data_IF_852374790757
#
_entry.id   IF_852374790757
#
_cell.length_a   1.000
_cell.length_b   1.000
_cell.length_c   1.000
_cell.angle_alpha   90.00
_cell.angle_beta   90.00
_cell.angle_gamma   90.00
#
_symmetry.space_group_name_H-M   'P 1'
#
loop_
_entity.id
_entity.type
_entity.pdbx_description
1 polymer ?
#
# COMPACT_ATOMS: atom_id res chain seq x y z
N UNK A 1 38.29 -41.81 19.35
CA UNK A 1 37.58 -43.57 18.45
C UNK A 1 35.89 -43.42 18.74
N UNK A 2 35.10 -43.08 17.66
CA UNK A 2 34.34 -43.72 17.32
C UNK A 2 32.87 -43.05 16.43
N UNK A 3 33.18 -43.02 14.86
CA UNK A 3 32.19 -42.28 14.72
C UNK A 3 30.98 -43.26 14.24
N UNK A 4 29.60 -43.15 13.86
CA UNK A 4 28.67 -43.43 13.95
C UNK A 4 28.19 -43.02 12.37
N UNK A 5 28.35 -43.20 11.68
CA UNK A 5 27.67 -43.30 10.20
C UNK A 5 26.36 -44.01 10.09
N UNK A 6 25.30 -43.50 9.89
CA UNK A 6 24.32 -44.13 9.44
C UNK A 6 23.40 -43.78 7.86
N UNK A 7 23.35 -43.85 7.19
CA UNK A 7 22.36 -43.01 5.89
C UNK A 7 21.08 -44.08 6.09
N UNK A 8 20.37 -43.71 5.23
CA UNK A 8 19.13 -44.29 4.54
C UNK A 8 18.92 -43.14 2.94
N UNK A 9 18.60 -43.45 1.79
CA UNK A 9 18.60 -43.00 0.77
C UNK A 9 17.19 -43.10 0.57
N UNK A 10 16.13 -42.35 0.04
CA UNK A 10 14.96 -42.69 -0.79
C UNK A 10 14.86 -41.85 -2.17
N UNK A 11 14.52 -42.80 -2.88
CA UNK A 11 14.13 -42.23 -4.50
C UNK A 11 12.79 -42.08 -4.50
N UNK A 12 12.28 -41.22 -4.99
CA UNK A 12 10.77 -40.61 -5.48
C UNK A 12 11.08 -39.30 -6.54
N UNK A 13 10.87 -39.40 -7.65
CA UNK A 13 9.79 -40.28 -8.84
C UNK A 13 9.44 -38.97 -9.46
N UNK A 14 9.56 -38.84 -11.02
CA UNK A 14 8.93 -38.25 -12.02
C UNK A 14 7.24 -38.18 -11.94
N UNK A 15 6.72 -36.78 -12.20
CA UNK A 15 5.57 -36.35 -13.05
C UNK A 15 5.58 -35.56 -13.41
N UNK A 16 4.84 -35.60 -14.77
CA UNK A 16 4.35 -34.90 -16.24
C UNK A 16 4.58 -33.79 -16.55
N UNK A 17 5.26 -33.51 -17.58
CA UNK A 17 4.88 -32.18 -18.48
C UNK A 17 3.65 -31.68 -19.15
N UNK A 18 3.02 -31.63 -19.39
CA UNK A 18 1.55 -31.39 -20.17
C UNK A 18 1.05 -29.66 -20.10
N UNK A 19 1.35 -28.47 -20.73
CA UNK A 19 1.01 -27.52 -20.94
C UNK A 19 0.83 -27.57 -22.23
N UNK A 20 -0.10 -27.12 -23.27
CA UNK A 20 -0.97 -26.41 -24.48
C UNK A 20 -1.03 -25.21 -23.93
N UNK A 21 -0.81 -24.04 -24.65
CA UNK A 21 -0.97 -22.75 -24.95
C UNK A 21 -2.03 -22.24 -25.81
N UNK A 22 -3.53 -22.31 -25.76
CA UNK A 22 -4.15 -21.13 -26.49
C UNK A 22 -3.82 -19.53 -27.01
N UNK A 23 -3.62 -19.43 -27.97
CA UNK A 23 -3.75 -17.99 -28.44
C UNK A 23 -5.01 -17.24 -28.83
N UNK A 24 -5.24 -15.97 -28.63
CA UNK A 24 -5.57 -15.34 -29.46
C UNK A 24 -7.44 -15.66 -29.60
N UNK A 25 -8.64 -14.95 -29.20
CA UNK A 25 -8.72 -13.56 -29.75
C UNK A 25 -9.01 -12.47 -29.34
N UNK A 26 -8.82 -11.11 -29.39
CA UNK A 26 -9.68 -9.84 -28.61
C UNK A 26 -10.23 -9.49 -30.06
N UNK A 27 -11.62 -9.46 -30.34
CA UNK A 27 -12.39 -8.51 -31.36
C UNK A 27 -13.56 -8.20 -30.48
N UNK A 28 -13.10 -6.86 -30.02
CA UNK A 28 -13.19 -5.54 -30.80
C UNK A 28 -14.98 -5.16 -31.47
N UNK A 29 -15.94 -4.03 -30.22
CA UNK A 29 -16.60 -3.07 -31.12
C UNK A 29 -17.02 -1.77 -30.10
N UNK A 30 -16.55 -0.91 -30.91
CA UNK A 30 -16.80 0.32 -30.71
C UNK A 30 -18.33 0.29 -30.97
N UNK A 31 -18.79 1.68 -30.14
CA UNK A 31 -20.49 2.28 -30.56
C UNK A 31 -20.98 2.74 -29.30
N UNK A 32 -21.55 3.85 -29.25
CA UNK A 32 -21.11 5.11 -29.69
C UNK A 32 -21.91 6.33 -28.76
N UNK A 33 -21.47 7.70 -28.79
CA UNK A 33 -22.36 8.50 -27.70
C UNK A 33 -23.16 9.49 -29.01
N UNK A 34 -24.05 9.78 -28.66
CA UNK A 34 -25.22 11.01 -29.24
C UNK A 34 -24.89 12.04 -28.05
N UNK A 35 -24.44 13.48 -29.02
CA UNK A 35 -24.98 14.24 -28.20
C UNK A 35 -26.39 15.21 -28.71
N UNK A 36 -26.62 15.78 -27.58
CA UNK A 36 -27.47 16.59 -27.63
C UNK A 36 -27.58 18.71 -27.67
N UNK A 37 -27.31 19.38 -28.14
CA UNK A 37 -27.76 20.86 -27.94
C UNK A 37 -28.38 21.49 -26.48
N UNK A 38 -27.94 22.13 -26.99
CA UNK A 38 -28.19 24.25 -25.69
C UNK A 38 -28.96 24.39 -26.59
N UNK A 39 -30.11 25.65 -25.89
CA UNK A 39 -29.97 26.86 -26.52
C UNK A 39 -29.70 27.79 -25.22
N UNK A 40 -29.33 28.98 -25.81
CA UNK A 40 -28.96 30.02 -24.56
C UNK A 40 -30.03 31.40 -24.94
N UNK A 41 -30.27 32.07 -24.11
CA UNK A 41 -30.11 33.56 -24.21
C UNK A 41 -30.99 34.28 -22.67
N UNK A 42 -30.06 34.57 -21.26
CA UNK A 42 -29.38 36.18 -21.67
C UNK A 42 -30.50 36.76 -21.07
N UNK A 43 -30.57 38.01 -19.90
CA UNK A 43 -30.90 39.57 -19.92
C UNK A 43 -29.66 39.89 -18.94
N UNK A 44 -29.63 41.61 -19.27
CA UNK A 44 -28.47 42.20 -18.82
C UNK A 44 -28.62 43.40 -17.58
N UNK A 45 -28.29 43.64 -16.88
CA UNK A 45 -27.51 44.81 -16.20
C UNK A 45 -28.51 45.78 -15.38
N UNK A 46 -28.02 46.32 -14.92
CA UNK A 46 -27.21 46.86 -14.64
C UNK A 46 -26.04 47.23 -12.86
N UNK A 47 -24.38 47.68 -13.03
CA UNK A 47 -23.48 48.16 -12.70
C UNK A 47 -24.17 49.24 -11.45
N UNK A 48 -23.15 49.66 -10.59
CA UNK A 48 -22.25 50.17 -9.77
C UNK A 48 -21.07 50.21 -10.22
N UNK A 49 -20.39 51.22 -9.88
CA UNK A 49 -19.09 51.90 -9.80
C UNK A 49 -18.97 51.77 -8.30
N UNK A 50 -17.58 51.79 -7.73
CA UNK A 50 -17.04 52.38 -6.78
C UNK A 50 -15.49 52.40 -6.89
N UNK A 51 -14.94 53.55 -6.85
CA UNK A 51 -13.42 53.89 -7.11
C UNK A 51 -12.63 52.74 -6.52
N UNK A 52 -10.76 52.91 -6.90
CA UNK A 52 -9.79 52.58 -6.43
C UNK A 52 -10.01 52.91 -4.82
N UNK A 53 -8.85 51.74 -4.41
CA UNK A 53 -7.75 52.32 -3.45
C UNK A 53 -7.04 51.25 -3.18
N UNK A 54 -5.87 51.28 -3.83
CA UNK A 54 -4.29 52.09 -3.23
C UNK A 54 -3.79 50.78 -2.86
N UNK A 55 -2.82 49.43 -3.49
CA UNK A 55 -2.26 48.44 -3.58
C UNK A 55 -1.35 48.68 -1.90
N UNK A 56 -1.27 47.98 -1.18
CA UNK A 56 -0.56 47.07 -0.59
C UNK A 56 0.73 46.61 -0.82
N UNK A 57 1.99 47.02 -0.84
CA UNK A 57 2.81 46.34 -1.16
C UNK A 57 2.71 44.91 0.18
N UNK A 58 3.22 43.94 -0.50
CA UNK A 58 3.66 42.67 0.17
C UNK A 58 4.96 43.00 0.48
N UNK A 59 5.23 43.50 1.41
CA UNK A 59 6.55 43.33 2.20
C UNK A 59 7.36 41.80 2.02
N UNK A 60 7.99 41.67 0.62
CA UNK A 60 8.97 40.19 0.45
C UNK A 60 10.39 40.35 1.63
N UNK A 61 9.71 39.55 2.60
CA UNK A 61 10.53 39.45 3.95
C UNK A 61 11.54 38.38 3.56
N UNK A 62 12.81 38.34 3.21
CA UNK A 62 13.60 37.41 3.09
C UNK A 62 14.05 37.03 4.38
N UNK A 63 13.71 35.74 5.00
CA UNK A 63 14.52 34.79 6.04
C UNK A 63 15.96 34.54 5.47
N UNK A 64 16.72 35.46 5.34
CA UNK A 64 18.27 34.99 5.92
C UNK A 64 18.56 34.69 6.94
N UNK A 65 18.74 33.45 7.66
CA UNK A 65 18.58 32.90 8.55
C UNK A 65 18.79 31.92 8.64
N UNK A 66 20.78 31.39 8.51
CA UNK A 66 21.66 30.26 8.89
C UNK A 66 20.93 30.15 10.02
N UNK A 67 19.90 29.17 10.43
CA UNK A 67 19.50 28.87 11.61
C UNK A 67 19.79 27.16 10.98
N UNK A 68 20.37 25.91 12.24
CA UNK A 68 20.12 24.91 11.99
C UNK A 68 18.71 24.52 11.86
N UNK A 69 18.05 23.85 10.90
CA UNK A 69 17.14 23.33 10.80
C UNK A 69 16.94 22.51 12.08
N UNK A 70 15.69 22.35 13.41
CA UNK A 70 15.66 21.40 14.34
C UNK A 70 15.54 19.82 12.89
N UNK A 71 16.57 19.22 13.97
CA UNK A 71 15.90 17.53 13.47
C UNK A 71 14.48 17.17 12.71
N UNK A 72 14.32 16.75 11.97
CA UNK A 72 13.33 16.11 10.98
C UNK A 72 12.26 16.87 11.24
N UNK A 73 11.76 17.99 10.32
CA UNK A 73 10.40 18.06 9.93
C UNK A 73 9.98 16.52 9.45
N UNK A 74 8.73 16.81 9.68
CA UNK A 74 8.18 14.81 9.12
C UNK A 74 7.93 15.14 7.39
N UNK A 75 9.61 15.36 6.78
CA UNK A 75 9.21 15.16 5.45
C UNK A 75 8.83 14.02 4.59
N UNK A 76 7.68 14.37 3.76
CA UNK A 76 7.02 12.86 3.12
C UNK A 76 7.82 13.22 1.53
N UNK A 77 8.50 12.86 0.99
CA UNK A 77 9.05 13.21 -0.62
C UNK A 77 8.16 12.80 -1.26
N UNK A 78 8.17 13.04 -2.56
CA UNK A 78 7.25 12.44 -3.47
C UNK A 78 8.43 11.47 -4.40
N UNK A 79 6.63 10.78 -5.13
CA UNK A 79 7.82 9.73 -6.11
C UNK A 79 8.60 9.93 -6.85
N UNK A 80 8.89 11.24 -7.32
CA UNK A 80 10.40 11.92 -8.24
C UNK A 80 11.16 11.88 -7.40
N UNK A 81 10.98 12.63 -6.18
CA UNK A 81 12.14 12.22 -5.40
C UNK A 81 12.33 10.67 -5.08
N UNK A 82 11.86 10.23 -4.55
CA UNK A 82 12.12 8.68 -4.28
C UNK A 82 11.20 7.60 -4.63
N UNK A 83 11.13 6.71 -5.26
CA UNK A 83 10.61 5.68 -5.82
C UNK A 83 9.73 5.21 -5.03
N UNK A 84 9.89 4.98 -3.46
CA UNK A 84 9.36 4.93 -2.42
C UNK A 84 8.26 5.34 -1.87
N UNK A 85 8.18 6.99 -2.47
CA UNK A 85 7.00 7.55 -2.11
C UNK A 85 5.56 7.53 -2.62
N UNK A 86 5.57 6.27 -3.42
CA UNK A 86 4.54 5.84 -4.18
C UNK A 86 3.53 4.81 -3.37
N UNK A 87 2.25 4.75 -3.87
CA UNK A 87 1.26 3.76 -3.42
C UNK A 87 1.93 2.17 -3.20
N UNK A 88 1.40 1.66 -2.21
CA UNK A 88 1.74 0.33 -2.21
C UNK A 88 1.47 -1.13 -3.26
N UNK A 89 0.57 -0.53 -3.90
CA UNK A 89 -0.13 -1.29 -4.72
C UNK A 89 0.57 -1.25 -6.25
N UNK A 90 1.54 0.30 -6.58
CA UNK A 90 2.28 0.45 -7.47
C UNK A 90 3.61 -0.54 -7.24
N UNK A 91 3.86 -0.82 -6.32
CA UNK A 91 5.58 -1.28 -5.80
C UNK A 91 5.19 -2.47 -6.69
N UNK A 92 4.19 -3.68 -5.89
CA UNK A 92 3.82 -4.77 -5.76
C UNK A 92 3.33 -5.23 -7.33
N UNK A 93 2.90 -4.57 -8.33
CA UNK A 93 3.10 -4.38 -9.62
C UNK A 93 1.23 -4.86 -9.84
N UNK A 94 0.59 -4.32 -8.91
CA UNK A 94 -1.05 -3.59 -9.34
C UNK A 94 -1.01 -2.38 -9.93
N UNK A 95 -2.12 -1.45 -9.94
CA UNK A 95 -2.48 -0.75 -10.98
C UNK A 95 -1.23 0.21 -10.31
N UNK A 96 -1.21 1.57 -11.20
CA UNK A 96 -0.44 2.73 -11.11
C UNK A 96 -1.36 3.67 -10.88
N UNK A 97 -1.15 4.69 -9.51
CA UNK A 97 -2.10 6.16 -9.47
C UNK A 97 -0.80 6.99 -10.04
N UNK A 98 -0.04 7.18 -9.40
CA UNK A 98 1.10 8.08 -10.27
C UNK A 98 1.90 7.80 -10.97
N UNK A 99 2.62 8.84 -11.65
CA UNK A 99 3.15 8.84 -13.17
C UNK A 99 4.52 8.43 -13.17
N UNK A 100 5.27 8.31 -11.70
CA UNK A 100 6.36 8.20 -10.96
C UNK A 100 6.69 6.69 -10.44
N UNK A 101 5.73 6.10 -9.31
CA UNK A 101 5.72 5.17 -9.24
C UNK A 101 6.26 3.71 -10.04
N UNK A 102 6.94 2.44 -9.72
CA UNK A 102 6.81 1.53 -10.65
C UNK A 102 6.63 0.71 -9.80
N UNK A 103 6.80 -0.56 -10.06
CA UNK A 103 6.61 -2.16 -9.62
C UNK A 103 8.30 -2.35 -8.94
N UNK A 104 8.62 -2.46 -8.25
CA UNK A 104 9.88 -3.04 -7.41
C UNK A 104 9.87 -4.31 -7.06
N UNK A 105 10.49 -5.20 -7.64
CA UNK A 105 11.08 -6.45 -7.63
C UNK A 105 11.07 -6.79 -6.33
N UNK A 106 12.10 -6.22 -5.27
CA UNK A 106 12.81 -6.31 -3.92
C UNK A 106 11.45 -6.17 -3.24
N UNK A 107 10.92 -5.46 -3.36
CA UNK A 107 9.38 -4.87 -2.44
C UNK A 107 8.45 -5.62 -2.28
N UNK A 108 8.34 -6.39 -3.36
CA UNK A 108 7.28 -7.64 -4.28
C UNK A 108 7.82 -8.63 -3.57
N UNK A 109 9.08 -9.37 -3.71
CA UNK A 109 9.55 -10.28 -3.19
C UNK A 109 9.36 -9.95 -1.54
N UNK A 110 9.43 -9.01 -0.86
CA UNK A 110 9.53 -8.99 0.58
C UNK A 110 7.94 -8.93 1.28
N UNK A 111 7.34 -8.33 0.47
CA UNK A 111 5.64 -8.57 0.39
C UNK A 111 5.27 -10.10 0.45
N UNK A 112 5.77 -10.49 -0.78
CA UNK A 112 5.51 -12.36 -0.86
C UNK A 112 5.50 -13.27 0.23
N UNK A 113 7.02 -12.90 0.58
CA UNK A 113 7.50 -13.61 1.79
C UNK A 113 6.59 -12.90 3.59
N UNK A 114 6.39 -11.55 3.52
CA UNK A 114 5.62 -11.52 4.19
C UNK A 114 4.21 -11.94 4.21
N UNK A 115 3.90 -12.37 3.72
CA UNK A 115 2.35 -13.35 3.59
C UNK A 115 2.29 -14.56 3.48
N UNK A 116 3.57 -15.18 3.63
CA UNK A 116 3.86 -16.56 4.00
C UNK A 116 3.23 -16.72 5.00
N UNK A 117 3.62 -16.00 6.16
CA UNK A 117 3.24 -16.10 7.58
C UNK A 117 2.06 -15.81 7.51
N UNK A 118 1.37 -15.35 6.93
CA UNK A 118 -0.34 -14.65 6.77
C UNK A 118 -1.12 -16.00 6.71
N UNK A 119 -0.33 -17.02 6.09
CA UNK A 119 -1.28 -18.18 5.32
C UNK A 119 -1.87 -18.69 6.15
N UNK A 120 -1.27 -19.19 7.32
CA UNK A 120 -1.89 -19.71 8.81
C UNK A 120 -3.74 -18.89 9.02
N UNK A 121 -3.57 -17.49 8.51
CA UNK A 121 -4.67 -17.16 9.22
C UNK A 121 -5.61 -16.88 7.67
N UNK A 122 -5.23 -17.28 6.70
CA UNK A 122 -5.94 -17.55 5.32
C UNK A 122 -7.24 -18.99 4.88
N UNK A 123 -7.88 -18.96 4.71
CA UNK A 123 -9.31 -19.37 4.39
C UNK A 123 -8.97 -20.31 3.89
N UNK A 124 -8.55 -21.76 3.89
CA UNK A 124 -8.44 -23.00 2.80
C UNK A 124 -10.02 -23.16 2.23
N UNK A 125 -10.92 -21.83 2.02
CA UNK A 125 -11.87 -22.15 1.05
C UNK A 125 -12.12 -21.61 -0.02
N UNK A 126 -11.80 -22.55 -1.16
CA UNK A 126 -11.73 -22.45 -2.72
C UNK A 126 -12.13 -21.40 -3.48
N UNK A 127 -13.35 -20.55 -2.58
CA UNK A 127 -14.18 -19.24 -3.08
C UNK A 127 -14.10 -18.37 -2.35
N UNK A 128 -12.79 -18.00 -1.12
CA UNK A 128 -12.44 -16.53 -0.86
C UNK A 128 -11.42 -16.23 -1.00
N UNK A 129 -11.44 -15.06 -2.23
CA UNK A 129 -9.52 -15.04 -3.21
C UNK A 129 -8.73 -14.94 -1.91
N UNK A 130 -7.00 -14.71 -2.44
CA UNK A 130 -6.41 -15.07 -1.76
C UNK A 130 -6.31 -14.24 -0.84
N UNK A 131 -5.61 -14.21 0.30
CA UNK A 131 -5.26 -13.01 1.15
C UNK A 131 -4.56 -11.90 0.34
N UNK A 132 -3.71 -11.68 -0.21
CA UNK A 132 -2.83 -10.91 -1.39
C UNK A 132 -4.30 -10.11 -2.24
N UNK A 133 -4.97 -10.55 -2.74
CA UNK A 133 -5.73 -10.17 -3.63
C UNK A 133 -6.79 -9.48 -2.74
N UNK A 134 -7.27 -9.24 -1.43
CA UNK A 134 -7.93 -9.13 -0.40
C UNK A 134 -7.40 -7.36 -0.22
N UNK A 135 -6.40 -8.05 0.39
CA UNK A 135 -5.31 -6.65 0.85
C UNK A 135 -5.10 -6.02 -0.54
N UNK A 136 -5.17 -5.88 -2.00
CA UNK A 136 -4.64 -5.24 -2.69
C UNK A 136 -5.89 -5.03 -3.49
N UNK A 137 -6.98 -5.49 -2.94
CA UNK A 137 -8.51 -5.15 -3.63
C UNK A 137 -8.96 -3.13 -3.91
N UNK A 138 -8.55 -2.62 -2.57
CA UNK A 138 -8.91 -1.35 -1.62
C UNK A 138 -7.73 -0.57 -1.33
N UNK A 139 -8.41 0.54 -0.78
CA UNK A 139 -7.07 2.21 -0.74
C UNK A 139 -5.66 1.50 -0.44
N UNK A 140 -4.75 2.26 -0.52
CA UNK A 140 -3.39 2.03 0.04
C UNK A 140 -3.14 3.89 -0.11
N UNK A 141 -1.89 4.13 0.38
CA UNK A 141 -1.53 5.32 0.60
C UNK A 141 0.07 5.48 -0.05
N UNK A 142 0.16 6.56 -0.12
CA UNK A 142 1.91 6.55 -0.65
C UNK A 142 3.18 5.98 0.81
N UNK A 143 3.90 6.07 0.37
CA UNK A 143 4.81 5.21 1.30
C UNK A 143 5.43 6.37 2.12
N UNK A 144 5.53 6.22 3.32
CA UNK A 144 6.30 7.59 4.78
C UNK A 144 7.39 7.04 4.88
N UNK A 145 8.58 7.51 4.59
CA UNK A 145 9.51 7.52 5.61
C UNK A 145 9.87 7.34 6.78
N UNK A 146 10.11 6.36 7.44
CA UNK A 146 10.16 6.10 9.35
C UNK A 146 11.64 6.13 9.44
N UNK A 147 12.35 6.78 10.60
CA UNK A 147 13.63 6.64 11.48
C UNK A 147 13.25 5.61 12.69
N UNK A 148 13.77 4.53 12.47
CA UNK A 148 14.09 3.72 13.74
C UNK A 148 15.51 3.14 14.01
N UNK A 149 16.03 3.86 15.18
CA UNK A 149 16.99 3.96 15.31
C UNK A 149 18.22 4.45 14.00
N UNK A 150 19.04 3.56 13.87
CA UNK A 150 19.80 4.17 12.17
C UNK A 150 19.48 3.52 11.43
N UNK A 151 17.94 2.80 11.23
CA UNK A 151 17.42 2.65 10.06
C UNK A 151 16.19 3.81 9.39
N UNK A 152 16.56 3.62 8.28
CA UNK A 152 15.30 3.83 7.29
C UNK A 152 13.98 2.87 7.25
N UNK A 153 12.88 2.70 7.62
CA UNK A 153 12.03 2.19 7.13
C UNK A 153 10.85 3.17 6.34
N UNK A 154 10.16 2.36 5.48
CA UNK A 154 9.05 2.95 4.32
C UNK A 154 7.52 2.66 5.10
N UNK A 155 6.74 3.60 5.70
CA UNK A 155 5.59 2.89 5.94
C UNK A 155 4.21 2.93 5.15
N UNK A 156 3.62 1.97 4.64
CA UNK A 156 2.78 2.03 4.10
C UNK A 156 1.52 1.00 4.53
N UNK A 157 0.35 1.47 4.18
CA UNK A 157 -1.31 0.71 4.43
C UNK A 157 -1.91 0.51 3.07
N UNK A 158 -2.28 -0.74 3.11
CA UNK A 158 -3.39 -1.36 2.37
C UNK A 158 -4.26 -2.53 2.89
N UNK A 159 -5.38 -2.21 2.15
CA UNK A 159 -6.85 -2.87 2.92
C UNK A 159 -7.86 -3.46 1.64
N UNK A 160 -8.45 -4.70 2.23
CA UNK A 160 -9.90 -4.46 1.28
C UNK A 160 -10.35 -3.49 0.74
N UNK A 161 -11.14 -3.81 -0.17
CA UNK A 161 -12.37 -2.37 -0.70
C UNK A 161 -13.50 -2.83 0.29
N UNK A 162 -13.89 -1.86 0.72
CA UNK A 162 -14.97 -1.74 1.74
C UNK A 162 -15.18 -2.57 2.92
N UNK A 163 -13.37 -2.83 3.17
CA UNK A 163 -13.28 -3.41 4.70
C UNK A 163 -12.00 -3.32 5.39
N UNK A 164 -11.73 -2.02 5.22
CA UNK A 164 -10.53 -1.32 5.58
C UNK A 164 -10.27 -1.57 7.80
N UNK A 165 -11.36 -1.93 7.66
CA UNK A 165 -11.76 -1.83 9.78
C UNK A 165 -11.40 -3.43 9.82
N UNK A 166 -11.23 -4.51 9.14
CA UNK A 166 -11.54 -5.98 9.55
C UNK A 166 -11.11 -6.43 8.71
N UNK A 167 -10.20 -6.00 7.37
CA UNK A 167 -9.29 -6.48 6.41
C UNK A 167 -8.12 -5.46 5.96
N UNK A 168 -6.73 -5.39 6.92
CA UNK A 168 -6.19 -4.28 6.72
C UNK A 168 -4.69 -4.44 7.05
N UNK A 169 -3.69 -4.27 6.59
CA UNK A 169 -2.12 -4.07 6.31
C UNK A 169 -1.51 -3.28 6.92
N UNK A 170 -0.83 -3.12 7.62
CA UNK A 170 0.12 -1.83 8.16
C UNK A 170 1.64 -2.56 8.03
N UNK A 171 2.41 -1.36 7.47
CA UNK A 171 3.66 -2.80 6.82
C UNK A 171 4.70 -1.21 7.27
N UNK A 172 6.03 -1.94 7.66
CA UNK A 172 7.52 -1.34 7.33
C UNK A 172 8.33 -2.24 6.49
N UNK A 173 8.32 -1.56 5.42
CA UNK A 173 9.94 -2.15 4.40
C UNK A 173 11.14 -1.69 4.50
N UNK A 174 12.34 -2.00 4.57
CA UNK A 174 13.55 -1.57 4.72
C UNK A 174 14.10 -1.99 3.78
N UNK A 175 14.75 -1.14 2.64
CA UNK A 175 15.43 -1.51 1.37
C UNK A 175 16.76 -1.66 1.23
N UNK A 176 17.59 -1.53 2.05
CA UNK A 176 19.01 -2.08 2.29
C UNK A 176 19.09 -3.37 2.47
N UNK A 177 17.85 -4.67 2.68
CA UNK A 177 17.77 -5.90 3.37
C UNK A 177 16.70 -6.21 2.57
N UNK A 178 15.86 -5.66 2.02
CA UNK A 178 14.85 -6.08 1.29
C UNK A 178 13.87 -6.78 2.38
N UNK A 179 13.55 -5.92 3.70
CA UNK A 179 12.91 -7.11 4.82
C UNK A 179 11.50 -5.93 4.94
N UNK A 180 10.62 -6.92 5.32
CA UNK A 180 8.98 -6.03 5.33
C UNK A 180 8.78 -6.55 6.52
N UNK A 181 8.27 -6.25 7.60
CA UNK A 181 7.41 -6.26 8.95
C UNK A 181 5.91 -5.64 9.11
N UNK A 182 4.63 -6.25 9.34
CA UNK A 182 3.82 -5.78 9.83
C UNK A 182 2.79 -6.34 10.45
N UNK A 183 1.49 -5.44 10.36
CA UNK A 183 0.73 -5.79 11.39
C UNK A 183 -0.64 -5.90 10.39
N UNK A 184 -1.06 -7.16 10.13
CA UNK A 184 -2.10 -7.58 9.45
C UNK A 184 -3.63 -7.81 10.69
N UNK A 185 -4.63 -7.21 10.18
CA UNK A 185 -5.85 -7.48 10.36
C UNK A 185 -6.36 -8.26 9.95
N UNK A 186 -6.84 -9.24 10.29
CA UNK A 186 -8.33 -10.52 9.39
C UNK A 186 -9.17 -10.90 10.02
N UNK A 187 -10.24 -10.96 9.74
CA UNK A 187 -10.99 -11.32 10.70
C UNK A 187 -11.49 -11.01 12.07
N UNK A 188 -11.01 -9.71 11.91
CA UNK A 188 -11.10 -9.18 13.48
C UNK A 188 -10.15 -9.32 14.42
N UNK A 189 -8.72 -10.24 13.42
CA UNK A 189 -7.88 -10.91 15.17
C UNK A 189 -6.41 -9.68 14.09
N UNK A 190 -5.58 -9.52 15.22
CA UNK A 190 -4.49 -8.97 14.98
C UNK A 190 -3.36 -10.04 14.61
N UNK A 191 -2.62 -10.00 13.56
CA UNK A 191 -1.43 -11.13 13.12
C UNK A 191 0.04 -9.81 12.93
N UNK A 192 0.84 -10.27 14.11
CA UNK A 192 2.15 -9.61 13.66
C UNK A 192 3.12 -10.47 12.67
N UNK A 193 3.28 -9.95 11.78
CA UNK A 193 4.28 -10.62 10.61
C UNK A 193 5.58 -9.94 9.89
N UNK A 194 6.50 -11.14 10.20
CA UNK A 194 8.20 -10.49 9.95
C UNK A 194 8.34 -10.37 11.00
N UNK A 195 8.27 -10.94 12.05
CA UNK A 195 8.86 -10.86 13.38
C UNK A 195 8.89 -9.37 13.88
N UNK A 196 7.91 -8.34 13.99
CA UNK A 196 8.66 -7.07 14.10
C UNK A 196 8.84 -7.05 15.55
N UNK A 197 10.06 -6.33 16.12
CA UNK A 197 10.08 -5.52 17.17
C UNK A 197 9.55 -4.68 17.54
N UNK A 198 9.13 -4.41 19.32
CA UNK A 198 8.70 -3.28 20.06
C UNK A 198 8.41 -2.42 19.51
N UNK A 199 9.59 -1.75 18.98
CA UNK A 199 9.62 -0.16 18.63
C UNK A 199 8.48 -0.04 17.00
N UNK A 200 9.05 -1.11 16.31
CA UNK A 200 7.94 -1.27 15.12
C UNK A 200 6.92 -1.17 15.33
N UNK A 201 6.55 -2.09 16.14
CA UNK A 201 5.20 -2.56 16.58
C UNK A 201 4.17 -1.18 17.24
N UNK A 202 4.87 -0.36 18.27
CA UNK A 202 4.66 0.56 18.65
C UNK A 202 4.47 2.13 17.12
N UNK A 203 5.40 2.11 16.61
CA UNK A 203 4.90 2.87 15.35
C UNK A 203 4.03 2.24 14.09
N UNK A 204 3.76 1.12 14.29
CA UNK A 204 2.66 0.78 13.30
C UNK A 204 1.57 1.17 13.89
N UNK A 205 1.47 0.75 15.83
CA UNK A 205 0.14 1.35 16.39
C UNK A 205 -0.32 2.44 15.99
N UNK A 206 0.58 3.46 16.65
CA UNK A 206 0.64 5.28 16.57
C UNK A 206 0.03 5.59 14.87
N UNK A 207 1.28 4.95 13.67
CA UNK A 207 0.97 5.77 12.68
C UNK A 207 -0.61 5.19 12.09
N UNK A 208 -1.08 3.53 12.67
CA UNK A 208 -2.77 3.19 11.95
C UNK A 208 -3.22 2.38 13.26
N UNK A 209 -3.44 3.38 13.93
CA UNK A 209 -4.16 2.68 15.34
C UNK A 209 -5.08 1.80 14.64
N UNK A 210 -5.64 0.40 15.28
CA UNK A 210 -6.92 -0.42 15.25
C UNK A 210 -7.44 -0.03 16.50
N UNK A 211 -8.86 -0.07 16.48
CA UNK A 211 -10.25 0.44 17.29
C UNK A 211 -10.02 -1.24 17.77
N UNK A 212 -10.35 -1.41 19.11
CA UNK A 212 -10.21 -2.56 19.88
C UNK A 212 -11.60 -3.04 19.88
N UNK A 213 -12.81 -2.56 19.59
CA UNK A 213 -14.05 -3.08 19.33
C UNK A 213 -13.94 -3.52 18.21
N UNK A 214 -13.75 -3.22 17.38
CA UNK A 214 -13.40 -4.08 16.24
C UNK A 214 -12.94 -5.58 15.94
N UNK A 215 -11.91 -6.13 17.19
CA UNK A 215 -11.81 -7.19 17.34
C UNK A 215 -11.89 -8.28 18.26
N UNK A 216 -12.17 -9.47 17.40
CA UNK A 216 -12.79 -10.47 18.31
C UNK A 216 -12.04 -12.12 18.51
N UNK A 217 -12.34 -13.01 19.86
CA UNK A 217 -11.58 -14.04 19.45
C UNK A 217 -12.35 -14.89 18.53
N UNK A 218 -13.59 -14.71 18.34
CA UNK A 218 -14.42 -15.50 17.42
C UNK A 218 -14.10 -14.77 16.14
N UNK A 219 -14.13 -15.33 15.00
CA UNK A 219 -14.24 -14.96 13.62
C UNK A 219 -15.14 -14.02 13.36
N UNK A 220 -15.38 -12.61 12.88
CA UNK A 220 -16.62 -12.17 12.89
C UNK A 220 -17.23 -12.07 11.38
N UNK A 221 -18.94 -11.94 11.86
CA UNK A 221 -19.84 -12.73 11.17
C UNK A 221 -19.50 -11.87 9.65
N UNK A 222 -18.93 -12.38 8.63
CA UNK A 222 -18.82 -12.24 7.24
C UNK A 222 -20.68 -12.24 6.84
N UNK A 223 -21.29 -11.09 6.76
CA UNK A 223 -22.60 -10.95 6.04
C UNK A 223 -21.96 -10.92 4.81
N UNK A 224 -22.02 -12.12 3.76
CA UNK A 224 -21.66 -12.09 2.77
C UNK A 224 -23.03 -11.97 1.72
#
# INVERSE_FOLDING_TARGET
>A
MKVRIFGVSLLVGLLLGCKQVPAGDAEGVASAVPAAELPAKASADPVAEIEDTESSPYEEGDPEGDAPTPAAFDYEPSCEEDPLATYFFTLVGGNTVDNCGRADPKVTAAFDELLKEAAEGDMADPHVPPQRDRLLSGPSAPGVPKVLGNETWWFYTACQAHQCDTQQLAMLYQPQHARMVGRLVSRCKVWWLGNPTAEQRALIDEAKPVDPALLSDEPCDEEL
#
